data_IF_690451823451
#
_entry.id   IF_690451823451
#
_cell.length_a   1.000
_cell.length_b   1.000
_cell.length_c   1.000
_cell.angle_alpha   90.00
_cell.angle_beta   90.00
_cell.angle_gamma   90.00
#
_symmetry.space_group_name_H-M   'P 1'
#
loop_
_entity.id
_entity.type
_entity.pdbx_description
1 polymer ?
#
# COMPACT_ATOMS: atom_id res chain seq x y z
N UNK A 1 8.52 -13.53 -0.68
CA UNK A 1 7.97 -12.87 -1.70
C UNK A 1 9.04 -11.74 -2.45
N UNK A 2 8.92 -10.49 -1.80
CA UNK A 2 10.19 -9.54 -2.32
C UNK A 2 11.76 -9.53 -1.32
N UNK A 3 12.22 -10.63 -1.36
CA UNK A 3 13.50 -10.53 -0.89
C UNK A 3 14.01 -9.51 -0.22
N UNK A 4 13.53 -8.67 0.44
CA UNK A 4 13.46 -7.73 1.55
C UNK A 4 14.88 -8.21 2.51
N UNK A 5 15.79 -7.06 2.83
CA UNK A 5 16.60 -7.25 3.99
C UNK A 5 16.34 -7.20 5.47
N UNK A 6 15.18 -5.96 5.61
CA UNK A 6 15.07 -5.35 6.92
C UNK A 6 13.67 -4.96 6.94
N UNK A 7 13.24 -4.74 7.96
CA UNK A 7 11.45 -4.75 8.39
C UNK A 7 11.84 -3.97 10.19
N UNK A 8 10.97 -2.12 9.77
CA UNK A 8 11.24 -1.86 11.45
C UNK A 8 12.32 -2.02 12.39
N UNK A 9 13.43 -1.80 11.42
CA UNK A 9 14.64 -1.43 11.94
C UNK A 9 15.50 -2.82 12.02
N UNK A 10 15.05 -4.20 12.03
CA UNK A 10 15.22 -5.42 12.37
C UNK A 10 15.61 -6.20 11.06
N UNK A 11 16.15 -7.54 11.10
CA UNK A 11 16.33 -8.08 10.04
C UNK A 11 14.90 -8.94 9.79
N UNK A 12 14.83 -9.07 8.23
CA UNK A 12 13.26 -9.58 8.18
C UNK A 12 13.26 -11.59 8.78
N UNK A 13 11.18 -11.85 9.22
CA UNK A 13 11.54 -12.88 10.34
C UNK A 13 12.27 -13.90 9.30
N UNK A 14 12.01 -14.23 7.94
CA UNK A 14 12.44 -15.20 7.27
C UNK A 14 13.92 -15.65 6.99
N UNK A 15 14.84 -14.09 7.53
CA UNK A 15 16.12 -13.85 7.35
C UNK A 15 17.00 -14.10 8.45
N UNK A 16 15.88 -14.52 9.81
CA UNK A 16 16.45 -14.66 11.34
C UNK A 16 17.70 -16.48 10.88
N UNK A 17 18.83 -16.54 11.42
CA UNK A 17 19.16 -17.57 11.37
C UNK A 17 18.23 -18.55 12.08
N UNK A 18 17.84 -19.73 11.57
CA UNK A 18 17.03 -21.18 12.10
C UNK A 18 15.20 -20.82 12.24
N UNK A 19 14.61 -20.00 11.29
CA UNK A 19 13.92 -19.59 10.63
C UNK A 19 13.95 -20.37 9.19
N UNK A 20 14.45 -19.61 8.19
CA UNK A 20 14.33 -19.58 6.80
C UNK A 20 13.19 -19.37 6.32
N UNK A 21 12.56 -20.54 5.16
CA UNK A 21 11.39 -20.75 4.61
C UNK A 21 9.95 -21.15 5.87
N UNK A 22 10.05 -21.94 6.76
CA UNK A 22 9.58 -22.23 8.11
C UNK A 22 8.86 -20.79 8.44
N UNK A 23 9.31 -19.72 8.13
CA UNK A 23 8.73 -18.14 7.70
C UNK A 23 7.22 -18.01 7.34
N UNK A 24 7.01 -19.15 6.28
CA UNK A 24 5.65 -19.21 5.51
C UNK A 24 4.66 -19.89 6.66
N UNK A 25 5.19 -20.71 7.07
CA UNK A 25 3.78 -21.38 8.12
C UNK A 25 3.57 -20.44 9.15
N UNK A 26 4.48 -19.92 10.02
CA UNK A 26 4.65 -18.68 10.58
C UNK A 26 3.01 -17.47 10.32
N UNK A 27 3.61 -17.37 9.57
CA UNK A 27 2.60 -16.20 8.66
C UNK A 27 1.02 -16.79 8.64
N UNK A 28 0.98 -18.70 8.38
CA UNK A 28 -0.81 -18.76 8.52
C UNK A 28 -0.75 -18.72 10.02
N UNK A 29 0.31 -19.12 11.07
CA UNK A 29 -0.08 -19.09 12.37
C UNK A 29 -0.70 -17.89 12.60
N UNK A 30 -0.14 -17.06 12.35
CA UNK A 30 -0.48 -15.12 12.71
C UNK A 30 -1.73 -14.81 12.36
N UNK A 31 -2.04 -15.42 10.77
CA UNK A 31 -3.48 -15.33 10.11
C UNK A 31 -4.52 -16.29 11.23
N UNK A 32 -4.77 -16.96 11.18
CA UNK A 32 -5.31 -18.23 12.28
C UNK A 32 -5.30 -18.21 13.54
N UNK A 33 -4.38 -16.91 13.96
CA UNK A 33 -4.59 -16.35 16.17
C UNK A 33 -5.75 -15.44 15.40
N UNK A 34 -5.72 -14.58 14.42
CA UNK A 34 -6.91 -13.43 14.51
C UNK A 34 -8.60 -14.13 14.71
N UNK A 35 -8.79 -15.32 13.72
CA UNK A 35 -10.16 -15.91 13.54
C UNK A 35 -10.13 -16.86 15.28
N UNK A 36 -8.87 -17.11 16.26
CA UNK A 36 -8.68 -18.11 17.10
C UNK A 36 -9.55 -16.50 18.20
N UNK A 37 -8.76 -14.74 18.17
CA UNK A 37 -9.30 -14.23 19.02
C UNK A 37 -10.48 -13.89 19.06
N UNK A 38 -10.96 -13.42 17.55
CA UNK A 38 -12.60 -13.14 17.52
C UNK A 38 -13.27 -14.42 18.05
N UNK A 39 -13.19 -15.56 18.07
CA UNK A 39 -13.92 -16.57 18.37
C UNK A 39 -13.79 -16.54 19.99
N UNK A 40 -12.66 -15.99 20.71
CA UNK A 40 -12.68 -16.37 22.05
C UNK A 40 -13.36 -15.01 22.72
N UNK A 41 -13.15 -14.09 21.75
CA UNK A 41 -13.88 -12.72 22.70
C UNK A 41 -15.11 -12.15 21.66
N UNK A 42 -15.44 -12.76 20.86
CA UNK A 42 -16.63 -11.89 20.17
C UNK A 42 -17.40 -13.08 19.61
N UNK A 43 -17.52 -14.44 20.10
CA UNK A 43 -18.39 -14.99 19.41
C UNK A 43 -19.91 -14.99 20.09
N UNK A 44 -20.17 -14.58 21.24
CA UNK A 44 -21.31 -14.61 21.37
C UNK A 44 -21.57 -12.53 21.11
N UNK A 45 -21.34 -11.99 20.53
CA UNK A 45 -21.31 -10.57 20.05
C UNK A 45 -22.11 -10.49 18.74
N UNK A 46 -23.46 -9.51 18.36
CA UNK A 46 -23.97 -10.05 17.68
C UNK A 46 -23.44 -9.55 16.14
N UNK A 47 -22.16 -8.75 16.42
CA UNK A 47 -21.44 -8.53 15.33
C UNK A 47 -20.44 -9.35 14.67
N UNK A 48 -20.42 -11.22 15.19
CA UNK A 48 -19.07 -12.00 15.30
C UNK A 48 -19.11 -12.54 13.71
N UNK A 49 -20.16 -12.76 12.90
CA UNK A 49 -20.12 -13.52 11.85
C UNK A 49 -19.81 -11.69 11.53
N UNK A 50 -20.43 -10.81 11.10
CA UNK A 50 -19.77 -9.42 10.42
C UNK A 50 -18.26 -9.61 10.48
N UNK A 51 -17.24 -9.51 11.14
CA UNK A 51 -16.44 -9.44 11.80
C UNK A 51 -15.69 -10.90 10.45
N UNK A 52 -16.29 -12.25 10.79
CA UNK A 52 -15.62 -12.96 10.22
C UNK A 52 -15.30 -12.37 8.89
N UNK A 53 -16.23 -12.21 8.39
CA UNK A 53 -16.79 -12.16 7.20
C UNK A 53 -15.76 -10.89 6.23
N UNK A 54 -16.08 -9.93 7.23
CA UNK A 54 -14.93 -8.50 6.62
C UNK A 54 -13.57 -9.15 7.12
N UNK A 55 -13.01 -9.74 7.78
CA UNK A 55 -11.63 -9.93 8.03
C UNK A 55 -11.24 -11.03 7.23
N UNK A 56 -12.09 -11.95 6.55
CA UNK A 56 -11.74 -12.80 5.45
C UNK A 56 -11.73 -12.43 3.87
N UNK A 57 -12.46 -11.67 3.56
CA UNK A 57 -12.56 -10.09 2.67
C UNK A 57 -11.45 -9.61 2.46
N UNK A 58 -11.37 -9.21 3.41
CA UNK A 58 -9.90 -7.72 3.67
C UNK A 58 -8.68 -9.13 3.29
N UNK A 59 -8.29 -10.14 4.02
CA UNK A 59 -7.43 -10.90 3.19
C UNK A 59 -7.65 -11.42 1.98
N UNK A 60 -8.63 -12.04 1.45
CA UNK A 60 -8.62 -12.37 -0.35
C UNK A 60 -8.58 -11.38 -0.60
N UNK A 61 -8.72 -9.99 -0.86
CA UNK A 61 -8.91 -8.66 -1.36
C UNK A 61 -7.56 -8.08 -1.29
N UNK A 62 -6.64 -8.27 -0.23
CA UNK A 62 -5.35 -8.30 0.00
C UNK A 62 -4.03 -9.21 -1.08
N UNK A 63 -4.84 -10.39 -1.18
CA UNK A 63 -4.22 -11.32 -1.60
C UNK A 63 -4.12 -11.45 -3.43
N UNK A 64 -5.81 -10.84 -3.55
CA UNK A 64 -5.79 -10.17 -5.13
C UNK A 64 -4.80 -9.50 -5.58
N UNK A 65 -4.80 -8.44 -5.38
CA UNK A 65 -3.72 -7.39 -4.46
C UNK A 65 -2.42 -7.93 -5.02
N UNK A 66 -1.66 -8.65 -4.29
CA UNK A 66 -0.54 -8.95 -3.63
C UNK A 66 -0.22 -10.10 -5.18
N UNK A 67 -1.44 -10.50 -5.61
CA UNK A 67 -1.18 -11.26 -7.18
C UNK A 67 -0.90 -10.26 -8.34
N UNK A 68 -1.98 -9.46 -8.01
CA UNK A 68 -1.58 -7.84 -9.42
C UNK A 68 -0.45 -7.38 -9.23
N UNK A 69 0.04 -6.81 -7.68
CA UNK A 69 1.60 -6.70 -7.96
C UNK A 69 2.50 -7.37 -8.12
N UNK A 70 3.16 -9.13 -8.17
CA UNK A 70 3.48 -10.12 -8.66
C UNK A 70 3.52 -10.21 -9.73
N UNK A 71 2.52 -10.34 -10.35
CA UNK A 71 2.60 -10.50 -11.76
C UNK A 71 2.45 -8.99 -12.52
N UNK A 72 2.63 -8.26 -12.11
CA UNK A 72 2.84 -6.92 -13.02
C UNK A 72 4.55 -6.70 -12.66
N UNK A 73 5.30 -7.50 -11.56
CA UNK A 73 6.52 -7.39 -11.60
C UNK A 73 7.39 -8.77 -11.61
N UNK A 74 7.07 -9.04 -13.30
CA UNK A 74 8.04 -10.62 -13.17
C UNK A 74 9.42 -10.11 -13.33
N UNK A 75 10.18 -10.87 -12.02
CA UNK A 75 11.90 -10.91 -12.49
C UNK A 75 12.31 -11.20 -13.67
N UNK A 76 13.17 -10.45 -14.01
CA UNK A 76 14.12 -10.62 -14.75
C UNK A 76 13.72 -10.13 -16.93
N UNK A 77 12.33 -9.57 -16.69
CA UNK A 77 11.76 -9.20 -17.96
C UNK A 77 10.59 -8.19 -17.06
N UNK A 78 11.47 -7.26 -17.94
CA UNK A 78 10.93 -5.64 -17.69
C UNK A 78 9.82 -5.44 -18.62
N UNK A 79 8.80 -5.60 -18.27
CA UNK A 79 7.19 -4.90 -19.22
C UNK A 79 6.89 -3.69 -18.87
N UNK A 80 7.58 -2.94 -18.88
CA UNK A 80 7.20 -1.08 -19.09
C UNK A 80 5.78 -1.09 -19.42
N UNK A 81 5.44 -1.69 -20.13
CA UNK A 81 3.76 -1.49 -21.13
C UNK A 81 2.67 -1.71 -20.19
N UNK A 82 3.02 -2.58 -19.11
CA UNK A 82 1.98 -2.98 -17.96
C UNK A 82 1.70 -1.48 -17.10
N UNK A 83 3.43 -0.76 -16.72
CA UNK A 83 3.39 0.04 -16.06
C UNK A 83 2.35 1.63 -15.97
N UNK A 84 0.99 1.38 -16.41
CA UNK A 84 -0.02 2.55 -15.98
C UNK A 84 -0.65 2.40 -15.15
N UNK A 85 -1.12 3.98 -15.09
CA UNK A 85 -1.75 4.15 -13.69
C UNK A 85 -3.36 3.37 -13.92
N UNK A 86 -4.37 3.09 -14.46
CA UNK A 86 -5.35 2.26 -14.41
C UNK A 86 -4.55 1.24 -13.53
N UNK A 87 -3.43 -0.03 -13.91
CA UNK A 87 -2.70 -0.88 -12.91
C UNK A 87 -2.28 -0.40 -12.00
N UNK A 88 -1.41 0.19 -12.04
CA UNK A 88 -1.48 0.93 -10.01
C UNK A 88 -2.36 0.82 -9.33
N UNK A 89 -3.44 2.12 -9.60
CA UNK A 89 -4.39 2.16 -9.17
C UNK A 89 -5.45 0.99 -8.52
N UNK A 90 -5.50 -0.29 -9.38
CA UNK A 90 -6.02 -1.34 -9.34
C UNK A 90 -5.18 -1.91 -8.00
N UNK A 91 -3.81 -2.55 -8.50
CA UNK A 91 -2.97 -3.33 -7.04
C UNK A 91 -3.22 -2.21 -6.07
N UNK A 92 -3.02 -1.12 -5.44
CA UNK A 92 -3.04 -0.42 -4.46
C UNK A 92 -3.97 -0.08 -3.49
N UNK A 93 -5.42 -0.24 -4.46
CA UNK A 93 -6.32 -0.57 -3.71
C UNK A 93 -6.92 -1.41 -2.97
N UNK A 94 -6.03 -2.57 -3.74
CA UNK A 94 -6.49 -4.12 -3.52
C UNK A 94 -5.69 -4.59 -2.36
N UNK A 95 -4.30 -4.41 -2.93
CA UNK A 95 -2.74 -4.87 -2.01
C UNK A 95 -3.07 -3.79 -0.68
N UNK A 96 -3.52 -2.61 -0.50
CA UNK A 96 -3.48 -1.55 0.59
C UNK A 96 -4.56 -0.93 1.22
N UNK A 97 -5.09 -0.60 0.14
CA UNK A 97 -6.42 0.51 0.94
C UNK A 97 -7.67 -0.28 1.69
N UNK A 98 -7.90 -1.72 1.08
CA UNK A 98 -8.76 -2.19 2.27
C UNK A 98 -8.44 -2.45 3.21
N UNK A 99 -7.51 -3.81 3.55
CA UNK A 99 -6.45 -3.61 4.86
C UNK A 99 -6.37 -2.77 5.89
N UNK A 100 -5.71 -1.84 5.26
CA UNK A 100 -4.83 -0.75 6.26
C UNK A 100 -5.94 0.11 6.39
N UNK A 101 -7.28 0.59 5.25
CA UNK A 101 -8.09 1.76 6.08
C UNK A 101 -9.31 1.53 6.01
N UNK A 102 -9.97 0.89 5.21
CA UNK A 102 -11.17 0.05 5.32
C UNK A 102 -11.64 -0.92 6.53
N UNK A 103 -10.90 -1.94 6.60
CA UNK A 103 -11.26 -3.06 7.60
C UNK A 103 -11.17 -2.77 8.60
N UNK A 104 -10.22 -1.39 9.87
CA UNK A 104 -10.31 -0.87 10.62
C UNK A 104 -11.22 -0.40 11.03
N UNK A 105 -11.76 0.63 10.26
CA UNK A 105 -12.84 1.62 10.53
C UNK A 105 -14.34 0.66 10.16
N UNK A 106 -14.45 -0.52 9.34
CA UNK A 106 -15.61 -1.37 9.39
C UNK A 106 -15.61 -2.13 10.83
N UNK A 107 -14.70 -2.45 11.08
CA UNK A 107 -14.36 -3.66 12.11
C UNK A 107 -15.47 -2.85 13.52
N UNK A 108 -14.71 -1.01 13.78
CA UNK A 108 -15.00 -0.94 14.28
C UNK A 108 -16.82 -0.09 14.61
N UNK A 109 -16.89 0.16 12.66
CA UNK A 109 -18.64 0.64 12.81
C UNK A 109 -19.20 -0.46 13.05
N UNK A 110 -19.42 -2.24 12.88
CA UNK A 110 -19.93 -3.19 13.19
C UNK A 110 -19.92 -3.15 14.83
N UNK A 111 -18.96 -3.09 15.33
CA UNK A 111 -19.08 -3.06 17.10
C UNK A 111 -19.32 -1.98 17.23
N UNK A 112 -19.69 -1.07 17.04
CA UNK A 112 -20.69 0.11 17.56
C UNK A 112 -22.36 -0.29 17.03
N UNK A 113 -22.68 -1.35 16.30
CA UNK A 113 -23.76 -1.44 15.60
C UNK A 113 -24.43 -0.69 14.62
N UNK A 114 -23.07 -0.92 13.76
CA UNK A 114 -23.60 0.19 12.06
C UNK A 114 -23.18 -0.46 11.21
N UNK A 115 -24.35 -1.35 10.83
CA UNK A 115 -24.11 -2.52 9.90
C UNK A 115 -24.76 -1.96 8.49
N UNK A 116 -25.45 -0.84 7.93
CA UNK A 116 -25.82 -0.38 7.49
C UNK A 116 -24.69 -0.60 5.68
N UNK A 117 -25.18 -0.98 5.19
CA UNK A 117 -24.52 -1.10 3.33
C UNK A 117 -24.31 0.50 3.34
N UNK A 118 -25.20 1.30 3.04
CA UNK A 118 -24.76 2.88 2.92
C UNK A 118 -23.95 3.28 3.39
N UNK A 119 -23.92 3.58 4.80
CA UNK A 119 -23.03 3.67 5.58
C UNK A 119 -21.60 3.59 5.59
N UNK A 120 -21.55 1.61 5.26
CA UNK A 120 -20.34 1.26 5.11
C UNK A 120 -19.44 1.84 3.26
N UNK A 121 -20.46 1.84 2.53
CA UNK A 121 -19.42 1.93 1.17
C UNK A 121 -19.66 4.04 1.28
N UNK A 122 -20.22 4.45 2.21
CA UNK A 122 -20.18 5.49 2.02
C UNK A 122 -18.63 6.13 2.54
N UNK A 123 -18.43 5.06 3.57
CA UNK A 123 -16.95 5.41 4.21
C UNK A 123 -15.82 4.70 3.57
N UNK A 124 -16.49 3.64 2.64
CA UNK A 124 -15.25 2.87 1.52
C UNK A 124 -14.94 4.06 0.61
N UNK A 125 -15.98 4.48 0.82
CA UNK A 125 -15.56 6.04 -1.04
C UNK A 125 -14.20 6.91 -0.24
N UNK A 126 -14.23 7.28 0.88
CA UNK A 126 -13.12 7.90 1.95
C UNK A 126 -12.11 6.90 1.87
N UNK A 127 -12.25 6.13 2.76
CA UNK A 127 -10.78 5.29 3.12
C UNK A 127 -10.20 4.32 1.94
N UNK A 128 -10.67 4.29 0.85
CA UNK A 128 -9.88 3.86 -0.85
C UNK A 128 -8.99 4.74 -1.27
N UNK A 129 -9.31 6.40 -1.00
CA UNK A 129 -8.75 7.06 -1.61
C UNK A 129 -7.47 7.17 -0.56
N UNK A 130 -7.89 7.32 0.81
CA UNK A 130 -7.07 7.70 1.68
C UNK A 130 -5.72 6.07 1.50
N UNK A 131 -6.34 5.26 0.90
CA UNK A 131 -5.39 3.91 0.91
C UNK A 131 -4.68 3.99 -0.10
N UNK A 132 -4.87 4.63 -1.37
CA UNK A 132 -4.01 5.14 -2.75
C UNK A 132 -3.27 6.38 -2.44
N UNK A 133 -3.61 6.84 -1.35
CA UNK A 133 -2.74 7.93 -1.18
C UNK A 133 -1.49 7.28 -0.42
N UNK A 134 -1.68 6.87 0.65
CA UNK A 134 -0.96 6.16 1.58
C UNK A 134 0.23 5.01 0.74
N UNK A 135 -0.07 4.72 0.00
CA UNK A 135 0.60 3.94 -0.87
C UNK A 135 1.15 4.68 -1.70
N UNK A 136 1.02 5.46 -2.48
CA UNK A 136 1.81 6.03 -3.16
C UNK A 136 3.17 6.91 -2.55
N UNK A 137 2.21 7.35 -0.65
CA UNK A 137 3.54 7.96 0.02
C UNK A 137 4.19 6.79 -0.09
N UNK A 138 4.06 5.68 0.32
CA UNK A 138 5.01 4.54 0.75
C UNK A 138 5.89 3.79 -0.44
N UNK A 139 5.62 4.43 -1.66
CA UNK A 139 6.25 3.99 -2.69
C UNK A 139 6.97 5.53 -3.55
N UNK A 140 6.91 6.31 -2.73
CA UNK A 140 7.98 7.75 -2.56
C UNK A 140 8.93 7.68 -1.83
N UNK A 141 8.77 7.05 -0.63
CA UNK A 141 9.54 7.07 0.81
C UNK A 141 10.52 5.49 0.27
N UNK A 142 9.81 4.74 -0.38
CA UNK A 142 11.00 3.50 -0.37
C UNK A 142 12.40 3.84 -1.29
N UNK A 143 12.27 5.11 -2.08
CA UNK A 143 13.17 5.61 -3.18
C UNK A 143 14.33 6.44 -2.44
N UNK A 144 12.91 8.01 -2.17
CA UNK A 144 13.34 8.79 -1.25
C UNK A 144 13.75 9.42 0.31
N UNK A 145 13.04 8.50 0.80
CA UNK A 145 13.14 8.61 2.42
C UNK A 145 14.10 7.73 3.08
N UNK A 146 14.34 8.15 3.80
CA UNK A 146 15.31 7.73 4.88
C UNK A 146 15.50 6.87 5.18
N UNK A 147 15.95 5.96 5.31
CA UNK A 147 16.22 4.24 5.69
C UNK A 147 16.28 4.41 6.87
N UNK A 148 17.02 5.14 8.22
CA UNK A 148 16.70 5.47 9.51
C UNK A 148 15.48 5.65 9.94
N UNK A 149 14.38 5.98 9.38
CA UNK A 149 13.06 6.70 9.74
C UNK A 149 11.80 5.75 9.08
N UNK A 150 12.24 5.23 7.92
CA UNK A 150 11.36 4.36 7.11
C UNK A 150 11.56 2.93 8.11
N UNK A 151 12.92 2.46 8.34
CA UNK A 151 13.21 1.43 8.93
C UNK A 151 13.23 0.21 7.90
N UNK A 152 13.06 0.88 6.79
CA UNK A 152 13.64 -0.18 5.36
C UNK A 152 14.34 0.06 3.94
N UNK A 153 15.51 -0.47 4.01
CA UNK A 153 16.26 -0.31 2.49
C UNK A 153 15.05 -1.01 1.43
N UNK A 154 14.74 0.83 0.69
CA UNK A 154 13.57 0.34 -0.84
C UNK A 154 14.85 -0.55 -1.75
N UNK A 155 13.37 -0.83 -2.14
CA UNK A 155 14.03 -2.41 -3.30
C UNK A 155 12.76 -2.20 -4.29
N UNK A 156 11.98 -1.71 -4.13
CA UNK A 156 10.89 -1.35 -5.66
C UNK A 156 11.52 -0.99 -6.87
N UNK A 157 13.00 -0.45 -7.39
CA UNK A 157 13.37 -0.48 -8.50
C UNK A 157 14.08 -1.92 -9.03
N UNK A 158 14.93 -2.13 -7.93
CA UNK A 158 15.72 -3.77 -8.21
C UNK A 158 14.57 -4.75 -8.12
N UNK A 159 13.22 -4.64 -7.86
CA UNK A 159 12.31 -6.00 -7.54
C UNK A 159 11.33 -5.62 -8.61
N UNK A 160 11.47 -4.42 -9.61
CA UNK A 160 10.82 -4.57 -10.72
C UNK A 160 9.27 -3.90 -10.61
N UNK A 161 9.42 -3.60 -9.51
CA UNK A 161 7.56 -2.95 -9.03
C UNK A 161 6.91 -1.59 -10.38
N UNK A 162 6.14 -1.97 -10.40
CA UNK A 162 4.78 -1.12 -10.82
C UNK A 162 4.60 -0.05 -9.79
N UNK A 163 5.58 0.89 -9.32
CA UNK A 163 5.45 1.57 -8.45
C UNK A 163 4.80 3.57 -9.22
N UNK A 164 4.60 3.89 -7.78
CA UNK A 164 3.67 5.48 -8.70
C UNK A 164 4.76 5.76 -9.08
N UNK A 165 5.90 6.12 -8.65
CA UNK A 165 7.18 6.78 -9.22
C UNK A 165 7.51 6.27 -10.73
N UNK A 166 7.67 4.80 -10.75
CA UNK A 166 8.18 4.43 -12.34
C UNK A 166 6.87 5.03 -13.40
N UNK A 167 5.41 5.02 -13.05
CA UNK A 167 4.24 5.19 -13.86
C UNK A 167 3.83 7.11 -14.07
N UNK A 168 4.45 7.58 -13.22
CA UNK A 168 4.59 9.32 -13.46
C UNK A 168 5.87 9.21 -14.18
N UNK A 169 7.20 8.39 -13.97
CA UNK A 169 8.52 8.88 -14.84
C UNK A 169 8.07 8.60 -16.60
N UNK A 170 7.14 7.09 -16.68
CA UNK A 170 6.82 6.93 -18.05
C UNK A 170 5.69 7.71 -18.36
N UNK A 171 4.80 8.55 -18.03
CA UNK A 171 4.02 9.62 -18.50
C UNK A 171 4.70 10.43 -19.19
N UNK A 172 5.82 11.28 -18.88
CA UNK A 172 6.66 12.01 -18.94
C UNK A 172 7.75 12.16 -19.24
N UNK A 173 8.11 10.67 -19.54
CA UNK A 173 9.27 10.69 -20.45
C UNK A 173 9.87 10.75 -21.80
N UNK A 174 10.84 11.61 -22.46
CA UNK A 174 10.98 11.31 -23.83
C UNK A 174 11.40 9.75 -24.14
N UNK A 175 11.42 9.47 -24.99
CA UNK A 175 11.89 8.62 -26.18
C UNK A 175 13.66 7.94 -26.11
N UNK A 176 14.27 9.42 -25.30
CA UNK A 176 15.67 8.85 -24.89
C UNK A 176 15.96 8.17 -23.36
N UNK A 177 14.67 9.23 -22.34
CA UNK A 177 14.19 8.54 -20.76
C UNK A 177 13.45 7.41 -20.76
N UNK A 178 13.07 7.23 -21.99
CA UNK A 178 12.56 5.97 -21.68
C UNK A 178 13.46 4.59 -22.13
N UNK A 179 14.26 4.80 -22.71
CA UNK A 179 15.09 3.98 -23.44
C UNK A 179 16.26 3.99 -21.89
N UNK A 180 16.78 4.71 -21.24
CA UNK A 180 17.15 4.90 -20.05
C UNK A 180 16.53 4.11 -19.00
N UNK A 181 15.46 4.48 -18.85
CA UNK A 181 14.43 3.57 -17.66
C UNK A 181 14.31 2.21 -17.75
N UNK A 182 14.41 2.01 -19.38
CA UNK A 182 14.20 0.31 -19.52
C UNK A 182 15.66 -0.38 -19.53
N UNK A 183 16.58 0.20 -19.65
CA UNK A 183 17.60 -0.42 -20.00
C UNK A 183 18.54 -0.62 -18.52
N UNK A 184 17.81 -0.06 -17.09
CA UNK A 184 18.57 0.10 -15.80
C UNK A 184 17.27 -0.43 -15.01
N UNK A 185 16.18 -0.15 -15.23
CA UNK A 185 14.96 -0.65 -13.71
C UNK A 185 14.84 -2.53 -14.05
N UNK A 186 14.37 -2.82 -12.36
CA UNK A 186 14.00 -4.33 -12.78
C UNK A 186 15.64 -5.08 -12.41
N UNK A 187 16.69 -4.24 -11.96
CA UNK A 187 18.06 -5.12 -12.02
C UNK A 187 18.75 -4.42 -11.02
N UNK A 188 19.77 -5.35 -10.29
CA UNK A 188 19.85 -5.72 -9.43
C UNK A 188 21.59 -4.57 -8.65
N UNK A 189 21.98 -4.19 -9.87
CA UNK A 189 23.14 -3.46 -9.65
C UNK A 189 23.06 -2.00 -9.05
N UNK A 190 23.94 -1.55 -8.27
CA UNK A 190 23.49 -0.36 -7.67
C UNK A 190 23.72 0.76 -8.33
N UNK A 191 24.29 0.53 -9.43
CA UNK A 191 24.42 1.94 -10.77
C UNK A 191 23.32 2.50 -11.55
N UNK A 192 22.82 0.78 -11.42
CA UNK A 192 21.45 0.95 -12.27
C UNK A 192 20.01 1.37 -11.19
N UNK A 193 20.51 1.36 -10.35
CA UNK A 193 19.43 2.18 -9.09
C UNK A 193 19.82 3.17 -9.03
N UNK A 194 20.73 3.53 -9.59
CA UNK A 194 21.09 5.47 -9.28
C UNK A 194 21.14 5.39 -10.56
N UNK A 195 21.16 5.47 -11.77
CA UNK A 195 20.50 5.70 -13.10
C UNK A 195 19.21 6.46 -12.98
N UNK A 196 18.23 4.64 -12.36
CA UNK A 196 16.99 5.33 -12.47
C UNK A 196 16.57 6.54 -11.53
N UNK A 197 16.92 6.28 -10.08
CA UNK A 197 16.55 7.61 -9.50
C UNK A 197 17.63 9.00 -9.98
N UNK A 198 18.06 9.13 -10.58
CA UNK A 198 19.08 10.51 -11.42
C UNK A 198 17.66 10.45 -12.15
N UNK A 199 17.18 9.87 -12.99
CA UNK A 199 16.44 9.84 -13.92
C UNK A 199 14.78 10.58 -13.51
N UNK A 200 14.89 10.47 -12.04
CA UNK A 200 13.38 10.43 -11.70
C UNK A 200 13.47 12.06 -10.78
N UNK A 201 14.59 12.16 -10.49
CA UNK A 201 15.11 13.66 -10.04
C UNK A 201 15.20 14.32 -11.40
N UNK A 202 15.68 14.08 -12.38
CA UNK A 202 15.64 14.97 -13.59
C UNK A 202 14.09 15.50 -14.23
N UNK A 203 13.17 14.21 -13.96
CA UNK A 203 12.19 14.48 -14.37
C UNK A 203 11.16 14.98 -13.32
N UNK A 204 12.21 15.87 -11.81
CA UNK A 204 11.32 16.57 -11.10
C UNK A 204 10.21 15.92 -9.96
N UNK A 205 10.08 14.64 -10.32
CA UNK A 205 9.20 13.42 -9.43
C UNK A 205 9.10 13.73 -8.16
N UNK A 206 9.86 14.93 -7.47
CA UNK A 206 9.64 14.75 -6.13
C UNK A 206 8.74 16.04 -5.93
N UNK A 207 8.71 17.06 -6.77
CA UNK A 207 8.10 17.81 -6.97
C UNK A 207 6.58 17.91 -7.46
N UNK A 208 6.02 16.84 -8.01
CA UNK A 208 5.21 16.58 -8.55
C UNK A 208 4.28 15.49 -7.59
N UNK A 209 5.34 14.91 -6.52
CA UNK A 209 4.72 14.10 -5.69
C UNK A 209 4.03 14.97 -4.72
N UNK A 210 4.94 16.21 -4.58
CA UNK A 210 4.47 17.11 -2.95
C UNK A 210 3.76 17.72 -3.62
N UNK A 211 3.41 18.13 -5.13
CA UNK A 211 1.71 18.69 -5.54
C UNK A 211 0.76 17.73 -5.48
N UNK A 212 0.70 15.94 -5.64
CA UNK A 212 0.12 15.74 -5.54
C UNK A 212 -0.55 14.81 -4.14
N UNK A 213 0.33 15.02 -3.00
CA UNK A 213 -0.22 15.35 -1.29
C UNK A 213 -0.69 16.02 -1.18
N UNK A 214 -0.15 17.40 -1.73
CA UNK A 214 -1.51 18.54 -1.57
C UNK A 214 -3.37 18.79 -2.14
N UNK A 215 -3.02 18.08 -2.72
CA UNK A 215 -4.18 17.73 -4.37
C UNK A 215 -5.00 16.57 -3.74
N UNK A 216 -4.66 15.80 -3.52
CA UNK A 216 -5.07 14.21 -2.89
C UNK A 216 -5.18 14.58 -1.35
N UNK A 217 -4.72 15.10 -0.62
CA UNK A 217 -5.09 15.60 0.91
C UNK A 217 -6.57 16.71 0.62
N UNK A 218 -6.43 17.40 -0.21
CA UNK A 218 -7.62 18.39 -0.22
C UNK A 218 -9.00 17.52 -0.89
N UNK A 219 -8.67 16.89 -1.83
CA UNK A 219 -9.82 15.65 -2.18
C UNK A 219 -10.17 14.65 -1.29
N UNK A 220 -9.62 14.24 -0.19
CA UNK A 220 -9.83 13.47 0.86
C UNK A 220 -10.61 14.67 2.05
N UNK A 221 -10.28 15.35 1.91
CA UNK A 221 -11.33 16.57 2.35
C UNK A 221 -12.66 17.01 2.44
N UNK A 222 -12.65 16.75 1.38
CA UNK A 222 -14.18 16.73 0.32
C UNK A 222 -14.93 15.81 0.16
N UNK A 223 -14.01 14.13 0.25
CA UNK A 223 -15.23 13.50 0.60
C UNK A 223 -15.27 13.03 1.77
N UNK A 224 -14.57 13.88 2.55
CA UNK A 224 -15.30 13.62 4.43
C UNK A 224 -15.99 14.40 4.42
N UNK A 225 -16.26 15.41 3.76
CA UNK A 225 -17.69 16.54 3.90
C UNK A 225 -18.32 16.17 3.24
N UNK A 226 -18.67 15.07 2.24
CA UNK A 226 -19.86 14.73 1.00
C UNK A 226 -20.02 13.40 1.71
N UNK A 227 -19.07 12.50 2.36
CA UNK A 227 -19.40 11.10 2.65
C UNK A 227 -19.64 10.56 4.30
N UNK A 228 -19.03 11.79 5.20
CA UNK A 228 -18.70 11.29 6.42
C UNK A 228 -19.90 11.12 7.07
N UNK A 229 -21.09 12.16 6.94
CA UNK A 229 -22.53 11.87 7.89
C UNK A 229 -23.27 10.16 7.11
N UNK A 230 -23.87 9.79 8.20
CA UNK A 230 -23.89 10.48 9.88
C UNK A 230 -22.94 10.05 10.57
N UNK A 231 -21.49 9.34 10.31
CA UNK A 231 -20.44 9.04 11.39
C UNK A 231 -19.80 10.60 12.02
N UNK A 232 -19.58 10.89 12.45
CA UNK A 232 -18.38 11.95 12.89
C UNK A 232 -17.55 11.92 12.04
N UNK A 233 -17.40 13.07 11.55
CA UNK A 233 -16.08 13.28 10.79
C UNK A 233 -14.86 13.18 11.19
N UNK A 234 -14.74 13.21 12.77
CA UNK A 234 -13.61 12.90 13.31
C UNK A 234 -12.49 11.51 13.25
N UNK A 235 -13.77 10.92 12.80
CA UNK A 235 -12.61 9.19 12.39
C UNK A 235 -12.04 9.31 11.44
N UNK A 236 -12.16 10.17 10.31
CA UNK A 236 -11.73 10.24 9.14
C UNK A 236 -10.91 11.40 9.47
N UNK A 237 -10.73 12.35 9.74
CA UNK A 237 -9.70 13.25 9.86
C UNK A 237 -8.68 13.36 10.82
N UNK A 238 -8.76 12.58 11.69
CA UNK A 238 -7.84 11.84 12.96
C UNK A 238 -7.11 10.78 12.19
N UNK A 239 -7.86 9.79 10.73
CA UNK A 239 -7.12 9.04 10.20
C UNK A 239 -6.27 9.88 9.00
N UNK A 240 -6.72 11.02 8.45
CA UNK A 240 -6.06 11.69 7.59
C UNK A 240 -4.86 12.53 7.84
N UNK A 241 -4.90 13.32 9.53
CA UNK A 241 -3.93 13.78 10.21
C UNK A 241 -2.58 12.90 10.28
N UNK A 242 -2.73 11.16 10.70
CA UNK A 242 -1.43 10.44 10.88
C UNK A 242 -0.78 10.24 9.33
N UNK A 243 -1.67 10.09 8.41
CA UNK A 243 -0.80 10.21 7.00
C UNK A 243 -0.49 11.20 6.03
N UNK A 244 -1.19 12.25 6.35
CA UNK A 244 -0.88 13.41 5.65
C UNK A 244 0.63 13.70 6.20
N UNK A 245 1.47 14.02 4.90
CA UNK A 245 2.75 14.78 5.46
C UNK A 245 3.88 13.71 6.44
N UNK A 246 3.33 12.51 6.45
CA UNK A 246 3.94 11.23 7.67
C UNK A 246 5.37 11.08 7.19
N UNK A 247 6.41 11.04 7.71
CA UNK A 247 7.75 11.15 7.46
C UNK A 247 7.86 9.35 8.08
N UNK A 248 6.58 8.37 8.40
CA UNK A 248 6.91 7.44 8.73
C UNK A 248 5.08 6.97 8.65
#
# INVERSE_FOLDING_TARGET
>A
MDSSLTRRGQICWYQKPGVGLDAINDANLLEACIYRLLKLYCREQPYYLNLIELFLQSSYQTEIGQTLDLLTAPQGNVDLVRFTEKRYKSIVKYKTAFYSFYLPIAAAMYMAGIDGEKEHANAKKILLEMGEFFQIQDDYLDLFGDPSVTGKIGTDIQDNKCSWLVVQCLQRATPEQYQILKENYGQKEAEKVARVKALYEELDLPAVFLQYEEDSYSHIMALIEQYAAPLPPAVFLGLARKIYKRRK
#
